data_IF_617542402157
#
_entry.id   IF_617542402157
#
_cell.length_a   1.000
_cell.length_b   1.000
_cell.length_c   1.000
_cell.angle_alpha   90.00
_cell.angle_beta   90.00
_cell.angle_gamma   90.00
#
_symmetry.space_group_name_H-M   'P 1'
#
loop_
_entity.id
_entity.type
_entity.pdbx_description
1 polymer ?
#
# COMPACT_ATOMS: atom_id res chain seq x y z
N UNK A 1 -2.81 -52.71 -50.93
CA UNK A 1 -3.76 -52.35 -49.82
C UNK A 1 -3.83 -51.62 -48.88
N UNK A 2 -4.15 -50.65 -49.17
CA UNK A 2 -3.99 -49.29 -47.81
C UNK A 2 -4.82 -49.18 -46.88
N UNK A 3 -5.01 -49.51 -45.75
CA UNK A 3 -6.46 -49.32 -45.29
C UNK A 3 -6.20 -47.81 -44.21
N UNK A 4 -7.28 -47.40 -45.14
CA UNK A 4 -6.95 -45.61 -45.03
C UNK A 4 -7.42 -45.52 -43.22
N UNK A 5 -7.07 -45.02 -42.43
CA UNK A 5 -6.90 -45.37 -40.88
C UNK A 5 -7.62 -43.62 -40.81
N UNK A 6 -9.27 -43.65 -40.98
CA UNK A 6 -9.93 -42.17 -40.27
C UNK A 6 -9.70 -42.20 -38.92
N UNK A 7 -8.96 -41.17 -38.39
CA UNK A 7 -9.09 -41.09 -37.07
C UNK A 7 -10.07 -39.75 -36.65
N UNK A 8 -11.06 -40.84 -35.94
CA UNK A 8 -12.40 -39.93 -35.77
C UNK A 8 -11.84 -38.17 -34.65
N UNK A 9 -11.90 -37.26 -35.60
CA UNK A 9 -11.57 -36.11 -34.86
C UNK A 9 -13.08 -35.62 -34.03
N UNK A 10 -13.25 -35.67 -32.66
CA UNK A 10 -14.16 -35.42 -32.39
C UNK A 10 -13.66 -34.02 -32.11
N UNK A 11 -14.14 -32.62 -33.07
CA UNK A 11 -14.25 -31.59 -32.78
C UNK A 11 -14.96 -31.04 -31.57
N UNK A 12 -14.31 -29.68 -30.84
CA UNK A 12 -15.62 -29.37 -29.90
C UNK A 12 -16.57 -28.95 -30.48
N UNK A 13 -17.78 -28.84 -29.89
CA UNK A 13 -19.02 -28.47 -30.50
C UNK A 13 -18.71 -26.65 -29.95
N UNK A 14 -19.70 -26.14 -30.94
CA UNK A 14 -20.09 -24.64 -30.50
C UNK A 14 -20.52 -24.32 -29.37
N UNK A 15 -21.57 -25.20 -29.37
CA UNK A 15 -22.27 -25.16 -27.71
C UNK A 15 -21.82 -24.83 -26.76
N UNK A 16 -20.40 -26.25 -26.70
CA UNK A 16 -19.85 -26.12 -25.73
C UNK A 16 -18.46 -24.88 -25.70
N UNK A 17 -18.54 -24.43 -26.17
CA UNK A 17 -17.44 -23.00 -26.10
C UNK A 17 -18.48 -21.83 -25.95
N UNK A 18 -19.83 -21.45 -26.35
CA UNK A 18 -20.82 -21.07 -25.79
C UNK A 18 -20.87 -21.10 -24.26
N UNK A 19 -21.67 -22.07 -23.86
CA UNK A 19 -21.96 -22.38 -22.60
C UNK A 19 -20.64 -21.62 -21.48
N UNK A 20 -19.65 -22.27 -22.05
CA UNK A 20 -18.55 -22.06 -20.88
C UNK A 20 -17.86 -20.50 -21.33
N UNK A 21 -17.85 -19.22 -21.93
CA UNK A 21 -18.26 -17.88 -22.48
C UNK A 21 -19.38 -17.41 -21.47
N UNK A 22 -20.35 -18.19 -21.89
CA UNK A 22 -21.64 -17.77 -20.53
C UNK A 22 -21.48 -18.23 -19.06
N UNK A 23 -20.82 -19.04 -19.00
CA UNK A 23 -20.31 -19.26 -17.02
C UNK A 23 -19.27 -18.26 -16.93
N UNK A 24 -18.54 -18.36 -18.03
CA UNK A 24 -17.22 -17.12 -17.32
C UNK A 24 -17.99 -15.68 -17.27
N UNK A 25 -18.71 -15.72 -18.14
CA UNK A 25 -19.29 -13.96 -18.07
C UNK A 25 -20.09 -13.85 -16.71
N UNK A 26 -20.48 -14.97 -15.94
CA UNK A 26 -21.39 -14.68 -15.10
C UNK A 26 -20.41 -14.44 -13.76
N UNK A 27 -19.58 -15.11 -14.15
CA UNK A 27 -18.55 -15.36 -12.60
C UNK A 27 -17.69 -14.48 -12.69
N UNK A 28 -17.70 -13.71 -13.86
CA UNK A 28 -16.71 -12.62 -14.03
C UNK A 28 -17.43 -11.00 -13.58
N UNK A 29 -18.58 -11.21 -13.87
CA UNK A 29 -19.67 -10.32 -13.41
C UNK A 29 -19.41 -9.98 -11.79
N UNK A 30 -19.15 -11.11 -11.27
CA UNK A 30 -19.49 -11.36 -9.35
C UNK A 30 -17.94 -11.19 -9.01
N UNK A 31 -17.12 -11.16 -9.75
CA UNK A 31 -15.37 -11.18 -9.49
C UNK A 31 -15.10 -9.65 -9.36
N UNK A 32 -15.43 -9.12 -10.68
CA UNK A 32 -14.25 -7.57 -11.06
C UNK A 32 -15.08 -6.64 -10.24
N UNK A 33 -15.87 -6.58 -9.16
CA UNK A 33 -16.53 -5.27 -8.32
C UNK A 33 -15.88 -5.69 -7.42
N UNK A 34 -15.00 -6.74 -6.63
CA UNK A 34 -14.41 -7.06 -5.98
C UNK A 34 -12.94 -6.30 -5.64
N UNK A 35 -12.53 -6.63 -6.94
CA UNK A 35 -10.97 -6.75 -7.35
C UNK A 35 -10.74 -4.91 -7.70
N UNK A 36 -11.60 -4.18 -8.26
CA UNK A 36 -11.41 -3.12 -7.72
C UNK A 36 -11.18 -2.19 -6.89
N UNK A 37 -11.35 -2.48 -5.47
CA UNK A 37 -11.42 -2.08 -4.19
C UNK A 37 -9.70 -2.70 -3.73
N UNK A 38 -10.08 -3.92 -3.94
CA UNK A 38 -8.44 -4.68 -3.39
C UNK A 38 -7.06 -3.53 -3.25
N UNK A 39 -7.13 -3.32 -4.46
CA UNK A 39 -5.58 -2.86 -5.06
C UNK A 39 -5.70 -1.50 -4.10
N UNK A 40 -7.02 -1.03 -4.15
CA UNK A 40 -6.59 0.32 -3.87
C UNK A 40 -5.97 0.51 -2.00
N UNK A 41 -7.08 -0.32 -1.21
CA UNK A 41 -6.89 -0.58 0.00
C UNK A 41 -5.36 -1.47 0.39
N UNK A 42 -5.11 -2.27 -1.01
CA UNK A 42 -3.47 -2.55 -0.82
C UNK A 42 -2.62 -1.53 -1.05
N UNK A 43 -2.79 -0.49 -1.53
CA UNK A 43 -1.68 0.54 -2.02
C UNK A 43 -1.66 1.48 -0.54
N UNK A 44 -2.80 1.81 0.11
CA UNK A 44 -3.03 2.55 1.85
C UNK A 44 -2.73 1.69 2.45
N UNK A 45 -2.54 0.10 2.70
CA UNK A 45 -2.06 -0.67 3.41
C UNK A 45 -0.36 -0.40 3.66
N UNK A 46 0.14 -0.11 2.34
CA UNK A 46 1.14 0.17 1.83
C UNK A 46 2.04 1.17 2.39
N UNK A 47 1.19 2.06 1.87
CA UNK A 47 1.68 3.62 1.98
C UNK A 47 1.47 3.92 4.32
N UNK A 48 0.75 3.12 4.44
CA UNK A 48 0.31 3.34 6.18
C UNK A 48 1.75 2.41 6.67
N UNK A 49 2.19 1.49 6.09
CA UNK A 49 3.31 0.73 6.23
C UNK A 49 4.59 1.50 6.40
N UNK A 50 5.10 2.58 4.99
CA UNK A 50 5.82 3.26 5.14
C UNK A 50 5.74 4.25 6.44
N UNK A 51 4.84 5.02 6.59
CA UNK A 51 4.59 5.85 7.81
C UNK A 51 5.35 5.12 9.43
N UNK A 52 4.74 4.06 9.13
CA UNK A 52 5.01 3.49 10.40
C UNK A 52 7.06 2.93 10.44
N UNK A 53 7.38 2.44 9.45
CA UNK A 53 8.98 2.79 9.18
C UNK A 53 9.70 4.07 9.28
N UNK A 54 9.33 4.85 8.85
CA UNK A 54 9.44 6.41 8.91
C UNK A 54 9.38 7.24 10.32
N UNK A 55 8.68 6.74 10.97
CA UNK A 55 8.59 6.82 12.55
C UNK A 55 9.10 6.35 13.51
N UNK A 56 9.86 4.94 13.04
CA UNK A 56 11.00 4.35 13.92
C UNK A 56 12.72 4.59 13.47
N UNK A 57 12.65 5.06 12.02
CA UNK A 57 13.94 5.56 11.41
C UNK A 57 14.40 6.75 11.97
N UNK A 58 13.04 7.27 12.58
CA UNK A 58 13.32 8.74 12.88
C UNK A 58 13.28 8.92 14.15
N UNK A 59 12.90 8.09 15.30
CA UNK A 59 13.35 7.70 16.97
C UNK A 59 15.65 7.38 16.68
N UNK A 60 15.15 6.40 15.52
CA UNK A 60 16.57 6.08 15.80
C UNK A 60 17.97 7.31 15.52
N UNK A 61 17.38 7.97 14.25
CA UNK A 61 18.19 9.42 13.98
C UNK A 61 17.92 10.23 14.72
N UNK A 62 16.80 10.91 15.49
CA UNK A 62 16.64 11.51 17.08
C UNK A 62 17.67 11.06 18.13
N UNK A 63 17.77 9.54 18.22
CA UNK A 63 18.67 8.83 18.92
C UNK A 63 20.52 9.04 18.85
N UNK A 64 20.89 9.15 17.75
CA UNK A 64 21.64 8.80 17.15
C UNK A 64 22.46 10.50 17.17
N UNK A 65 21.10 11.41 17.09
CA UNK A 65 21.90 12.67 16.51
C UNK A 65 21.40 14.09 17.47
N UNK A 66 22.06 14.22 18.65
CA UNK A 66 21.86 14.79 19.83
C UNK A 66 20.51 15.58 20.08
N UNK A 67 19.24 14.48 19.37
CA UNK A 67 17.92 14.88 19.50
C UNK A 67 17.23 16.10 18.69
N UNK A 68 18.18 15.70 17.52
CA UNK A 68 17.86 16.57 16.18
C UNK A 68 16.56 16.17 15.64
N UNK A 69 15.58 16.74 14.96
CA UNK A 69 14.26 16.31 14.65
C UNK A 69 14.82 16.14 12.65
N UNK A 70 14.45 14.80 12.47
CA UNK A 70 14.78 14.66 10.86
C UNK A 70 13.35 14.83 10.09
N UNK A 71 14.15 15.10 8.89
CA UNK A 71 12.53 15.27 7.91
C UNK A 71 12.78 14.29 7.31
N UNK A 72 11.75 13.97 6.10
CA UNK A 72 11.50 12.57 5.36
C UNK A 72 13.20 12.82 4.66
N UNK A 73 13.42 13.92 3.96
CA UNK A 73 14.45 14.04 2.75
C UNK A 73 15.82 13.87 3.52
N UNK A 74 16.35 14.05 5.22
CA UNK A 74 17.41 13.66 5.55
C UNK A 74 17.00 12.35 5.78
N UNK A 75 16.20 11.55 6.17
CA UNK A 75 15.89 10.01 5.99
C UNK A 75 16.38 9.60 5.04
N UNK A 76 15.99 9.90 3.85
CA UNK A 76 16.32 9.21 2.66
C UNK A 76 17.32 9.58 2.68
N UNK A 77 18.43 10.47 2.56
CA UNK A 77 19.34 10.79 2.10
C UNK A 77 20.31 9.76 3.15
N UNK A 78 20.04 9.87 4.53
CA UNK A 78 20.81 8.50 5.67
C UNK A 78 20.25 7.12 4.94
N UNK A 79 19.65 6.85 4.11
CA UNK A 79 19.38 5.43 3.57
C UNK A 79 18.24 4.55 4.62
N UNK A 80 17.79 4.90 5.43
CA UNK A 80 17.53 4.87 6.52
C UNK A 80 15.81 4.30 6.20
N UNK A 81 15.01 4.89 5.29
CA UNK A 81 13.56 4.80 4.24
C UNK A 81 13.84 4.67 2.77
N UNK A 82 12.83 4.20 2.21
CA UNK A 82 12.84 4.31 0.82
C UNK A 82 12.63 5.83 0.21
N UNK A 83 12.55 6.35 -1.02
CA UNK A 83 11.95 7.51 -1.47
C UNK A 83 10.17 7.81 -1.19
N UNK A 84 10.24 8.90 -0.79
CA UNK A 84 8.47 9.02 -0.34
C UNK A 84 7.59 9.40 -1.82
N UNK A 85 8.74 9.85 -3.12
CA UNK A 85 7.96 9.84 -4.53
C UNK A 85 7.84 8.86 -5.21
N UNK A 86 7.93 7.94 -4.60
CA UNK A 86 8.31 6.30 -5.18
C UNK A 86 7.46 5.61 -4.61
N UNK A 87 7.33 5.71 -3.22
CA UNK A 87 6.67 4.80 -1.96
C UNK A 87 5.28 4.90 -1.79
N UNK A 88 5.32 6.75 -2.35
CA UNK A 88 3.71 6.86 -1.59
C UNK A 88 2.55 7.15 -3.06
N UNK A 89 1.66 6.16 -2.76
CA UNK A 89 1.25 5.98 -3.87
C UNK A 89 -0.98 6.76 -3.90
N UNK A 90 -1.00 6.45 -2.77
CA UNK A 90 -2.08 6.72 -2.45
C UNK A 90 -2.26 8.24 -1.62
N UNK A 91 -1.37 8.51 -1.12
CA UNK A 91 -1.19 9.91 -0.36
C UNK A 91 -0.34 11.07 -1.16
N UNK A 92 -0.05 12.47 -1.09
CA UNK A 92 0.26 13.35 -2.17
C UNK A 92 1.25 14.08 -0.89
N UNK A 93 1.41 13.77 -0.16
CA UNK A 93 2.52 14.24 1.10
C UNK A 93 2.89 13.43 2.55
N UNK A 94 4.23 13.40 2.81
CA UNK A 94 4.35 13.17 4.35
C UNK A 94 5.32 14.18 4.81
N UNK A 95 4.86 14.13 6.37
CA UNK A 95 5.46 14.81 7.36
C UNK A 95 6.19 14.49 8.39
N UNK A 96 7.07 14.71 9.00
CA UNK A 96 7.83 14.08 10.59
C UNK A 96 7.67 14.85 10.99
N UNK A 97 7.03 14.72 12.97
CA UNK A 97 6.93 15.49 14.18
C UNK A 97 7.43 14.51 15.15
N UNK A 98 8.31 16.01 16.04
CA UNK A 98 9.11 14.75 16.99
C UNK A 98 8.68 15.52 18.24
N UNK A 99 8.00 14.67 19.20
CA UNK A 99 8.22 15.35 20.67
C UNK A 99 8.62 14.49 21.27
N UNK A 100 9.20 15.46 22.49
CA UNK A 100 9.92 15.17 23.10
C UNK A 100 9.04 14.64 24.05
N UNK A 101 8.51 14.89 24.63
CA UNK A 101 7.59 13.97 25.66
C UNK A 101 8.47 14.37 26.72
N UNK A 102 7.93 13.04 27.94
CA UNK A 102 7.96 12.79 29.04
C UNK A 102 9.04 11.58 28.72
N UNK A 103 9.04 11.23 27.39
CA UNK A 103 9.93 9.43 26.98
C UNK A 103 11.39 9.97 26.88
N UNK A 104 12.15 9.66 27.22
CA UNK A 104 13.78 10.01 27.23
C UNK A 104 14.01 9.69 25.86
N UNK A 105 13.58 8.34 24.59
CA UNK A 105 13.78 8.57 23.41
C UNK A 105 12.59 9.34 23.16
N UNK A 106 13.02 9.88 21.93
CA UNK A 106 11.07 10.76 21.38
C UNK A 106 10.61 10.08 20.92
N UNK A 107 9.08 10.80 20.93
CA UNK A 107 8.19 10.37 20.12
C UNK A 107 7.53 10.63 18.75
N UNK A 108 8.40 9.92 17.71
CA UNK A 108 8.13 9.91 16.22
C UNK A 108 6.33 9.77 15.57
N UNK A 109 6.08 11.47 15.47
CA UNK A 109 4.61 11.27 14.47
C UNK A 109 4.89 11.76 13.11
N UNK A 110 4.53 10.20 12.04
CA UNK A 110 4.23 10.82 10.58
C UNK A 110 2.97 11.11 10.23
N UNK A 111 2.92 11.56 9.46
CA UNK A 111 1.75 12.19 8.46
C UNK A 111 1.85 12.36 7.31
N UNK A 112 0.56 11.45 6.46
CA UNK A 112 0.53 11.37 5.35
C UNK A 112 -0.31 12.31 5.30
N UNK A 113 -0.44 12.96 3.90
CA UNK A 113 -1.61 14.20 3.71
C UNK A 113 -2.26 14.00 2.18
N UNK A 114 -3.53 14.13 2.37
CA UNK A 114 -3.83 14.56 0.86
C UNK A 114 -4.76 13.06 0.02
N UNK A 115 -4.83 11.93 1.32
CA UNK A 115 -5.67 11.36 0.67
C UNK A 115 -6.89 11.39 0.44
N UNK A 116 -7.93 10.34 -0.68
CA UNK A 116 -9.37 10.71 -0.52
C UNK A 116 -10.35 10.38 0.49
N UNK A 117 -9.29 9.63 1.48
CA UNK A 117 -10.05 9.49 3.17
C UNK A 117 -9.54 10.39 4.26
N UNK A 118 -9.01 11.44 3.76
CA UNK A 118 -8.36 12.44 4.52
C UNK A 118 -6.68 12.06 4.98
N UNK A 119 -5.94 12.76 5.88
CA UNK A 119 -4.56 12.57 6.37
C UNK A 119 -4.68 11.37 7.22
N UNK A 120 -4.06 10.50 7.09
CA UNK A 120 -3.33 9.45 8.14
C UNK A 120 -2.02 10.11 9.08
N UNK A 121 -2.38 9.66 10.14
CA UNK A 121 -1.03 10.05 11.44
C UNK A 121 -0.76 8.85 11.63
N UNK A 122 0.93 8.31 11.94
CA UNK A 122 0.70 7.58 12.92
C UNK A 122 2.00 7.58 14.40
N UNK A 123 1.75 7.87 15.51
CA UNK A 123 2.53 7.74 16.43
C UNK A 123 3.13 6.48 16.85
N UNK A 124 4.68 6.65 17.13
CA UNK A 124 5.53 5.75 17.48
C UNK A 124 5.17 4.99 18.73
N UNK A 125 4.31 5.79 19.74
CA UNK A 125 3.99 5.46 20.80
C UNK A 125 2.51 4.64 20.82
N UNK A 126 1.57 5.21 20.48
CA UNK A 126 -0.13 5.14 19.91
C UNK A 126 -0.55 4.27 19.26
N UNK A 127 0.51 4.23 18.24
CA UNK A 127 0.04 3.55 16.75
C UNK A 127 -0.81 4.56 15.83
N UNK A 128 -1.54 4.35 14.73
CA UNK A 128 -2.34 5.10 13.94
C UNK A 128 -3.28 5.53 14.41
N UNK A 129 -3.45 7.02 14.53
CA UNK A 129 -4.19 7.79 15.42
C UNK A 129 -5.20 8.70 14.47
N UNK A 130 -6.82 8.22 14.18
CA UNK A 130 -7.60 9.10 13.56
C UNK A 130 -7.83 10.30 13.76
N UNK A 131 -7.15 11.04 14.80
CA UNK A 131 -6.87 12.96 14.89
C UNK A 131 -7.23 12.96 13.29
N UNK A 132 -8.53 14.16 12.92
CA UNK A 132 -8.51 14.78 12.27
C UNK A 132 -7.56 16.10 11.65
N UNK A 133 -6.56 15.67 10.66
CA UNK A 133 -5.88 17.37 10.47
C UNK A 133 -6.38 17.87 9.95
N UNK A 134 -7.20 19.21 10.62
CA UNK A 134 -7.69 20.34 10.23
C UNK A 134 -6.82 21.36 9.77
N UNK A 135 -6.82 21.96 8.81
CA UNK A 135 -5.67 22.60 8.19
C UNK A 135 -5.25 23.80 8.75
#
# INVERSE_FOLDING_TARGET
MMKKLWKNQKGFTLMEIIIVIVILGILAMIAIPRLIGFTAQAEIASDKEYAAVAARAAELYWAANDKTAPTIEVLEDATMIDDHSTALQHFTGVGITMDSGDASDGIATVTLTGGDGGDISYNSQDGYTTAAVTP
#
